data_IF_974383836998
#
_entry.id   IF_974383836998
#
_cell.length_a   1.000
_cell.length_b   1.000
_cell.length_c   1.000
_cell.angle_alpha   90.00
_cell.angle_beta   90.00
_cell.angle_gamma   90.00
#
_symmetry.space_group_name_H-M   'P 1'
#
loop_
_entity.id
_entity.type
_entity.pdbx_description
1 polymer ?
#
# COMPACT_ATOMS: atom_id res chain seq x y z
N UNK A 1 -7.21 -12.19 8.32
CA UNK A 1 -7.02 -11.93 6.91
C UNK A 1 -8.67 -11.97 6.18
N UNK A 2 -8.31 -10.92 4.81
CA UNK A 2 -9.77 -11.20 4.41
C UNK A 2 -9.51 -11.61 2.96
N UNK A 3 -10.79 -12.34 1.95
CA UNK A 3 -10.40 -12.62 0.98
C UNK A 3 -11.34 -11.62 0.41
N UNK A 4 -10.83 -12.52 -0.82
CA UNK A 4 -11.70 -12.04 -2.31
C UNK A 4 -12.80 -13.15 -3.09
N UNK A 5 -13.85 -12.29 -2.16
CA UNK A 5 -15.18 -13.33 -2.04
C UNK A 5 -15.43 -13.45 -3.57
N UNK A 6 -15.29 -14.77 -4.00
CA UNK A 6 -15.87 -15.72 -5.01
C UNK A 6 -14.54 -15.57 -6.07
N UNK A 7 -13.39 -14.53 -5.47
CA UNK A 7 -12.38 -14.07 -6.07
C UNK A 7 -11.97 -15.55 -7.34
N UNK A 8 -10.79 -15.04 -8.24
CA UNK A 8 -9.95 -16.06 -8.98
C UNK A 8 -8.72 -15.80 -8.53
N UNK A 9 -7.94 -16.80 -8.55
CA UNK A 9 -6.13 -16.42 -8.27
C UNK A 9 -6.05 -15.65 -9.91
N UNK A 10 -5.34 -14.94 -9.40
CA UNK A 10 -4.92 -13.62 -10.44
C UNK A 10 -3.54 -14.24 -11.01
N UNK A 11 -3.34 -14.30 -12.49
CA UNK A 11 -2.43 -14.65 -13.23
C UNK A 11 -1.24 -13.40 -13.38
N UNK A 12 0.11 -14.06 -13.73
CA UNK A 12 1.18 -12.13 -14.46
C UNK A 12 0.77 -11.76 -15.02
N UNK A 13 0.36 -10.49 -15.01
CA UNK A 13 -0.03 -9.08 -15.75
C UNK A 13 -1.51 -8.89 -15.81
N UNK A 14 -2.27 -9.56 -14.86
CA UNK A 14 -3.56 -9.31 -14.95
C UNK A 14 -3.83 -7.71 -14.29
N UNK A 15 -2.81 -7.64 -13.23
CA UNK A 15 -2.60 -6.15 -12.83
C UNK A 15 -1.71 -5.86 -12.64
N UNK A 16 -0.57 -4.82 -13.24
CA UNK A 16 0.47 -4.96 -13.56
C UNK A 16 1.12 -3.96 -12.88
N UNK A 17 -0.11 -2.78 -12.37
CA UNK A 17 -0.05 -1.46 -11.47
C UNK A 17 -0.11 -2.37 -9.73
N UNK A 18 -0.57 -3.60 -9.29
CA UNK A 18 -0.63 -3.57 -8.27
C UNK A 18 0.93 -3.80 -7.02
N UNK A 19 0.45 -3.43 -6.13
CA UNK A 19 1.35 -3.23 -4.89
C UNK A 19 1.32 -3.93 -3.72
N UNK A 20 1.84 -4.44 -3.45
CA UNK A 20 2.40 -4.89 -2.03
C UNK A 20 2.88 -3.82 -1.24
N UNK A 21 2.70 -3.40 0.55
CA UNK A 21 3.05 -3.04 1.17
C UNK A 21 3.43 -3.08 2.00
N UNK A 22 4.52 -3.55 2.48
CA UNK A 22 5.26 -3.68 3.71
C UNK A 22 5.41 -3.31 4.66
N UNK A 23 4.56 -3.29 6.02
CA UNK A 23 4.80 -2.37 6.62
C UNK A 23 5.69 -2.14 7.95
N UNK A 24 6.45 -1.88 8.80
CA UNK A 24 7.20 -2.84 9.78
C UNK A 24 7.87 -1.58 10.51
N UNK A 25 7.31 -1.34 12.08
CA UNK A 25 8.40 -0.56 12.70
C UNK A 25 8.62 -1.48 14.31
N UNK A 26 8.97 -0.78 15.36
CA UNK A 26 9.15 -1.86 16.04
C UNK A 26 8.18 -2.30 17.19
N UNK A 27 6.88 -1.81 17.09
CA UNK A 27 5.50 -2.23 17.30
C UNK A 27 4.95 -2.70 16.65
N UNK A 28 4.95 -2.97 15.68
CA UNK A 28 3.98 -3.45 14.39
C UNK A 28 4.48 -4.09 13.18
N UNK A 29 3.91 -5.17 12.58
CA UNK A 29 4.17 -5.85 11.29
C UNK A 29 3.08 -5.66 11.09
N UNK A 30 2.32 -5.43 9.67
CA UNK A 30 1.80 -5.60 8.69
C UNK A 30 1.92 -5.27 7.62
N UNK A 31 0.76 -5.34 6.27
CA UNK A 31 0.29 -4.99 4.68
C UNK A 31 -0.48 -4.55 5.02
N UNK A 32 -0.51 -3.94 3.56
CA UNK A 32 -1.78 -3.33 2.64
C UNK A 32 -1.39 -2.97 1.30
N UNK A 33 -2.11 -2.44 0.33
CA UNK A 33 -1.89 -2.91 -1.10
C UNK A 33 -1.87 -1.32 -1.23
N UNK A 34 -1.64 -0.83 -2.67
CA UNK A 34 -1.39 0.04 -3.30
C UNK A 34 -1.66 -0.24 -4.93
N UNK A 35 -1.67 1.56 -6.22
CA UNK A 35 -1.45 0.62 -6.85
C UNK A 35 0.04 2.07 -7.62
N UNK A 36 0.19 1.35 -9.29
CA UNK A 36 1.45 1.90 -9.28
C UNK A 36 0.54 3.04 -10.32
N UNK A 37 0.60 4.86 -10.38
CA UNK A 37 0.01 5.44 -11.29
C UNK A 37 1.12 6.36 -11.73
N UNK A 38 2.47 6.17 -11.53
CA UNK A 38 3.21 6.82 -12.30
C UNK A 38 4.73 5.76 -12.21
N UNK A 39 6.15 6.29 -12.69
CA UNK A 39 6.89 6.41 -12.49
C UNK A 39 7.80 5.99 -11.11
N UNK A 40 7.21 6.50 -10.29
CA UNK A 40 7.71 7.00 -8.90
C UNK A 40 6.26 7.06 -8.31
N UNK A 41 5.13 7.00 -8.43
CA UNK A 41 4.67 7.36 -7.63
C UNK A 41 3.33 6.29 -7.43
N UNK A 42 3.16 6.13 -5.90
CA UNK A 42 2.20 4.74 -5.36
C UNK A 42 1.00 5.69 -4.79
N UNK A 43 -0.36 5.26 -5.05
CA UNK A 43 -1.60 5.38 -5.06
C UNK A 43 -1.83 4.21 -3.66
N UNK A 44 -2.04 4.46 -2.32
CA UNK A 44 -3.04 3.80 -1.45
C UNK A 44 -3.83 4.60 -0.62
N UNK A 45 -3.86 4.15 0.61
CA UNK A 45 -5.06 4.66 1.75
C UNK A 45 -4.42 5.37 2.26
N UNK A 46 -5.22 6.75 3.33
CA UNK A 46 -4.43 7.18 4.59
C UNK A 46 -4.29 6.39 5.37
N UNK A 47 -5.04 5.38 5.93
CA UNK A 47 -5.32 4.61 7.13
C UNK A 47 -4.20 3.77 7.33
N UNK A 48 -3.28 3.38 5.73
CA UNK A 48 -2.75 2.34 5.76
C UNK A 48 -0.94 3.15 6.30
N UNK A 49 -0.90 4.02 6.00
CA UNK A 49 0.56 4.74 5.90
C UNK A 49 0.60 6.00 7.23
N UNK A 50 -0.68 6.23 7.50
CA UNK A 50 -0.45 7.87 8.55
C UNK A 50 0.57 7.85 9.53
N UNK A 51 0.13 6.90 9.92
CA UNK A 51 1.75 6.84 11.51
C UNK A 51 2.40 5.90 11.45
N UNK A 52 2.72 5.49 10.08
CA UNK A 52 4.19 4.74 9.49
C UNK A 52 5.28 6.13 8.89
N UNK A 53 6.52 6.04 9.38
CA UNK A 53 8.41 7.19 8.92
C UNK A 53 7.95 6.27 7.32
N UNK A 54 8.54 7.10 6.29
CA UNK A 54 9.02 6.19 5.10
C UNK A 54 9.84 5.17 5.12
N UNK A 55 10.90 4.96 6.02
CA UNK A 55 11.64 3.85 6.30
C UNK A 55 10.99 3.25 6.96
N UNK A 56 9.84 2.84 7.13
CA UNK A 56 9.25 1.44 7.89
C UNK A 56 8.30 1.65 6.62
N UNK A 57 8.49 1.49 5.46
CA UNK A 57 7.43 1.47 4.50
C UNK A 57 8.16 0.57 3.63
N UNK A 58 7.52 -0.24 3.04
CA UNK A 58 8.36 -0.89 1.36
C UNK A 58 7.44 -0.88 0.53
N UNK A 59 7.98 -1.17 -0.60
CA UNK A 59 7.24 -1.14 -2.02
C UNK A 59 7.40 -2.14 -2.45
N UNK A 60 6.73 -3.08 -2.53
CA UNK A 60 6.69 -4.57 -3.35
C UNK A 60 6.20 -4.31 -5.13
N UNK A 61 6.66 -4.37 -5.70
CA UNK A 61 6.16 -4.37 -7.16
C UNK A 61 6.21 -6.13 -8.13
N UNK A 62 5.37 -6.04 -8.47
CA UNK A 62 5.78 -7.43 -9.55
C UNK A 62 5.48 -8.75 -9.04
N UNK A 63 4.82 -8.70 -7.52
CA UNK A 63 4.73 -10.02 -6.40
C UNK A 63 3.05 -10.82 -7.04
N UNK A 64 3.06 -11.93 -7.37
CA UNK A 64 2.11 -12.49 -6.95
C UNK A 64 1.87 -13.08 -5.85
N UNK A 65 2.76 -13.37 -4.40
CA UNK A 65 2.23 -14.38 -3.40
C UNK A 65 2.94 -12.95 -2.80
N UNK A 66 2.17 -12.90 -1.39
CA UNK A 66 2.93 -12.18 -0.40
C UNK A 66 3.83 -12.29 0.61
N UNK A 67 4.59 -13.85 0.21
CA UNK A 67 6.10 -13.74 1.11
C UNK A 67 6.68 -14.27 -0.16
N UNK A 68 7.97 -14.61 -0.01
CA UNK A 68 8.98 -15.68 -0.93
C UNK A 68 8.67 -15.23 -2.35
N UNK A 69 8.29 -14.70 -3.10
CA UNK A 69 7.97 -14.43 -4.74
C UNK A 69 9.83 -13.84 -5.19
N UNK A 70 10.19 -14.58 -5.67
CA UNK A 70 11.63 -14.36 -6.24
C UNK A 70 11.82 -13.19 -7.49
N UNK A 71 10.04 -13.16 -7.84
CA UNK A 71 10.36 -11.96 -9.18
C UNK A 71 9.62 -10.56 -8.67
N UNK A 72 9.15 -10.40 -7.30
CA UNK A 72 9.22 -9.41 -6.87
C UNK A 72 10.40 -8.16 -6.72
N UNK A 73 10.27 -7.46 -6.92
CA UNK A 73 11.11 -6.06 -6.63
C UNK A 73 10.38 -5.20 -5.18
N UNK A 74 11.75 -5.06 -4.62
CA UNK A 74 11.35 -3.84 -3.30
C UNK A 74 11.85 -2.45 -3.57
N UNK A 75 11.17 -0.95 -3.26
CA UNK A 75 12.19 -0.51 -3.13
C UNK A 75 11.42 0.27 -1.59
N UNK A 76 12.62 1.56 -1.40
CA UNK A 76 12.06 1.89 0.02
C UNK A 76 11.06 3.25 -0.26
N UNK A 77 10.66 3.62 0.46
CA UNK A 77 9.79 5.40 0.32
C UNK A 77 10.79 6.47 1.02
N UNK A 78 10.66 7.31 0.05
CA UNK A 78 11.03 8.71 0.16
C UNK A 78 10.57 9.66 0.91
N UNK A 79 8.81 9.80 0.70
CA UNK A 79 7.94 10.52 1.27
C UNK A 79 6.58 10.10 0.92
N UNK A 80 5.86 10.53 2.07
CA UNK A 80 4.32 10.35 2.20
C UNK A 80 3.10 11.34 2.06
N UNK A 81 2.88 11.68 1.20
CA UNK A 81 1.59 12.37 0.83
C UNK A 81 0.04 11.99 1.40
N UNK A 82 -0.33 12.77 2.73
CA UNK A 82 -1.16 12.52 3.20
C UNK A 82 -2.20 13.31 2.56
N UNK A 83 -3.29 12.97 2.44
CA UNK A 83 -4.63 14.04 2.56
C UNK A 83 -4.14 14.80 3.44
N UNK A 84 -4.82 16.29 3.39
CA UNK A 84 -4.69 17.20 4.67
C UNK A 84 -5.60 17.10 5.75
N UNK A 85 -6.87 16.20 5.10
CA UNK A 85 -7.91 15.54 6.10
C UNK A 85 -8.33 14.34 6.10
N UNK A 86 -8.20 13.62 7.41
CA UNK A 86 -8.73 11.92 7.15
C UNK A 86 -10.43 12.54 7.73
N UNK A 87 -11.27 13.45 7.54
CA UNK A 87 -12.41 13.54 7.67
C UNK A 87 -13.26 14.86 7.38
N UNK A 88 -14.52 14.44 6.41
CA UNK A 88 -15.32 15.59 6.23
C UNK A 88 -16.43 15.93 7.05
N UNK A 89 -16.87 15.38 7.87
CA UNK A 89 -17.41 15.55 8.98
C UNK A 89 -16.94 15.15 10.42
N UNK A 90 -17.39 16.06 11.14
CA UNK A 90 -16.86 15.51 12.87
C UNK A 90 -17.68 14.20 12.93
N UNK A 91 -16.78 13.19 13.74
CA UNK A 91 -16.78 11.59 13.89
C UNK A 91 -16.48 10.91 12.87
N UNK A 92 -16.37 11.84 11.49
CA UNK A 92 -16.12 10.20 10.38
C UNK A 92 -14.61 10.48 10.38
N UNK A 93 -14.53 8.78 10.33
CA UNK A 93 -12.99 8.17 10.31
C UNK A 93 -12.09 7.79 9.46
N UNK A 94 -12.95 8.07 8.20
CA UNK A 94 -12.77 7.35 6.78
C UNK A 94 -12.95 8.13 5.36
N UNK A 95 -12.68 9.28 5.60
CA UNK A 95 -12.97 10.45 4.47
C UNK A 95 -12.03 10.98 4.16
N UNK A 96 -11.78 11.24 2.77
CA UNK A 96 -10.09 11.40 2.12
C UNK A 96 -9.27 10.46 2.35
N UNK A 97 -9.52 9.07 2.28
CA UNK A 97 -8.80 7.51 2.75
C UNK A 97 -7.81 7.64 1.58
N UNK A 98 -7.20 8.28 1.50
CA UNK A 98 -5.79 8.85 0.12
C UNK A 98 -4.51 9.19 0.67
N UNK A 99 -3.49 8.51 0.30
CA UNK A 99 -2.25 8.90 0.32
C UNK A 99 -1.08 8.85 -1.11
N UNK A 100 -0.14 9.63 -1.41
CA UNK A 100 0.40 9.04 -2.40
C UNK A 100 2.21 8.93 -1.85
N UNK A 101 2.81 7.67 -1.99
CA UNK A 101 4.07 7.45 -1.72
C UNK A 101 5.12 8.09 -3.17
N UNK A 102 5.98 8.48 -2.38
CA UNK A 102 7.40 8.53 -3.46
C UNK A 102 8.16 7.80 -3.18
#
# INVERSE_FOLDING_TARGET
GGAVINGKIAERRDFKYQVLLKLQNDEFSGVCSGAIIDEIHIVTAWHCVWDMEPNHIEVVVGSLEQTNDPNATSYGVSDRRLHESRSCNPGELRCYDIAILT
#
